data_IF_521359984616
#
_entry.id   IF_521359984616
#
_cell.length_a   1.000
_cell.length_b   1.000
_cell.length_c   1.000
_cell.angle_alpha   90.00
_cell.angle_beta   90.00
_cell.angle_gamma   90.00
#
_symmetry.space_group_name_H-M   'P 1'
#
loop_
_entity.id
_entity.type
_entity.pdbx_description
1 polymer ?
#
# COMPACT_ATOMS: atom_id res chain seq x y z
N UNK A 1 -31.16 -13.28 7.31
CA UNK A 1 -30.10 -12.66 7.73
C UNK A 1 -29.69 -12.94 8.83
N UNK A 2 -28.71 -13.56 9.42
CA UNK A 2 -28.27 -13.43 10.99
C UNK A 2 -26.76 -13.19 11.15
N UNK A 3 -26.69 -11.77 11.99
CA UNK A 3 -25.20 -11.49 12.18
C UNK A 3 -24.23 -12.27 12.79
N UNK A 4 -22.92 -12.27 12.33
CA UNK A 4 -22.43 -13.57 12.91
C UNK A 4 -21.53 -12.31 14.03
N UNK A 5 -21.19 -13.49 15.45
CA UNK A 5 -20.70 -12.87 16.53
C UNK A 5 -19.48 -12.94 16.11
N UNK A 6 -18.88 -12.09 17.16
CA UNK A 6 -17.13 -12.16 16.83
C UNK A 6 -16.01 -13.65 16.78
N UNK A 7 -16.59 -14.38 17.52
CA UNK A 7 -16.07 -15.55 17.42
C UNK A 7 -16.09 -16.51 16.37
N UNK A 8 -17.68 -16.06 15.86
CA UNK A 8 -17.69 -16.93 14.79
C UNK A 8 -16.97 -16.47 13.37
N UNK A 9 -16.18 -15.45 13.44
CA UNK A 9 -15.30 -15.08 12.64
C UNK A 9 -14.04 -15.43 12.33
N UNK A 10 -13.70 -16.30 13.43
CA UNK A 10 -12.02 -17.01 13.40
C UNK A 10 -10.89 -15.81 12.77
N UNK A 11 -11.11 -14.46 13.64
CA UNK A 11 -9.86 -13.95 13.53
C UNK A 11 -8.86 -14.43 14.15
N UNK A 12 -7.39 -13.84 13.66
CA UNK A 12 -6.42 -14.82 14.19
C UNK A 12 -5.94 -13.49 15.29
N UNK A 13 -4.90 -14.71 16.08
CA UNK A 13 -4.41 -13.71 17.45
C UNK A 13 -2.94 -12.74 16.89
N UNK A 14 -2.64 -11.81 17.69
CA UNK A 14 -1.40 -11.29 17.07
C UNK A 14 -0.48 -11.96 17.05
N UNK A 15 -0.05 -13.41 17.39
CA UNK A 15 1.10 -14.26 16.98
C UNK A 15 0.46 -15.13 16.09
N UNK A 16 -0.41 -14.85 15.67
CA UNK A 16 -0.77 -16.22 14.50
C UNK A 16 -1.06 -15.18 13.16
N UNK A 17 -1.48 -13.81 13.43
CA UNK A 17 -1.31 -12.51 12.33
C UNK A 17 0.28 -12.67 12.13
N UNK A 18 1.52 -12.47 13.29
CA UNK A 18 2.92 -12.39 12.82
C UNK A 18 3.38 -13.64 11.99
N UNK A 19 2.77 -14.91 11.90
CA UNK A 19 3.19 -15.98 11.51
C UNK A 19 2.66 -16.32 10.31
N UNK A 20 1.56 -15.78 9.99
CA UNK A 20 1.10 -15.74 8.85
C UNK A 20 0.87 -15.39 7.57
N UNK A 21 0.89 -15.27 6.31
CA UNK A 21 1.84 -15.61 4.85
C UNK A 21 0.74 -13.58 5.03
N UNK A 22 1.86 -12.59 4.75
CA UNK A 22 1.48 -11.96 4.23
C UNK A 22 0.98 -11.18 2.82
N UNK A 23 -0.09 -10.33 2.81
CA UNK A 23 -0.28 -9.77 1.23
C UNK A 23 1.55 -8.94 0.78
N UNK A 24 1.68 -9.18 -0.26
CA UNK A 24 3.19 -8.69 -0.42
C UNK A 24 2.86 -7.36 -1.12
N UNK A 25 2.77 -6.21 -0.20
CA UNK A 25 1.99 -4.86 -0.16
C UNK A 25 2.54 -4.46 0.74
N UNK A 26 3.47 -3.24 -0.05
CA UNK A 26 3.53 -2.00 1.26
C UNK A 26 3.10 -0.74 0.92
N UNK A 27 2.11 -0.49 2.37
CA UNK A 27 1.94 0.74 2.43
C UNK A 27 2.92 2.26 2.43
N UNK A 28 2.81 3.06 2.15
CA UNK A 28 3.53 4.22 2.59
C UNK A 28 3.25 5.35 2.72
N UNK A 29 3.07 6.52 3.73
CA UNK A 29 2.49 7.73 4.15
C UNK A 29 3.62 8.64 3.84
N UNK A 30 3.40 9.30 3.11
CA UNK A 30 4.51 10.50 2.35
C UNK A 30 3.67 11.75 3.01
N UNK A 31 4.50 12.49 4.62
CA UNK A 31 3.92 13.15 5.12
C UNK A 31 1.72 13.36 5.74
N UNK A 32 1.71 12.20 5.88
CA UNK A 32 0.34 12.33 6.28
C UNK A 32 0.40 13.20 7.99
N UNK A 33 -0.29 14.07 8.07
CA UNK A 33 -1.09 14.82 8.83
C UNK A 33 -2.04 14.27 10.12
N UNK A 34 -2.67 13.89 9.66
CA UNK A 34 -3.64 13.15 10.66
C UNK A 34 -3.60 12.08 11.44
N UNK A 35 -3.41 11.53 12.48
CA UNK A 35 -2.71 10.65 13.53
C UNK A 35 -4.30 9.92 12.78
N UNK A 36 -5.75 9.81 13.30
CA UNK A 36 -6.52 9.46 12.95
C UNK A 36 -6.91 8.22 11.44
N UNK A 37 -6.01 9.40 10.26
CA UNK A 37 -6.05 8.69 8.85
C UNK A 37 -4.93 7.35 9.22
N UNK A 38 -3.87 7.87 9.74
CA UNK A 38 -2.85 6.71 10.10
C UNK A 38 -3.42 5.43 10.85
N UNK A 39 -3.92 5.79 12.23
CA UNK A 39 -4.19 4.67 12.79
C UNK A 39 -5.62 4.14 11.74
N UNK A 40 -6.31 4.60 10.94
CA UNK A 40 -7.59 4.00 10.09
C UNK A 40 -6.84 3.28 9.11
N UNK A 41 -5.20 3.60 8.64
CA UNK A 41 -4.82 3.22 7.70
C UNK A 41 -3.67 1.91 8.29
N UNK A 42 -3.63 1.45 9.29
CA UNK A 42 -2.92 1.09 10.06
C UNK A 42 -3.84 -0.41 10.32
N UNK A 43 -5.91 0.29 10.37
CA UNK A 43 -6.53 -1.38 10.37
C UNK A 43 -7.07 -1.97 9.51
N UNK A 44 -7.07 -0.83 8.30
CA UNK A 44 -7.09 -1.48 6.85
C UNK A 44 -5.98 -2.50 6.35
N UNK A 45 -4.66 -2.09 6.62
CA UNK A 45 -3.64 -2.91 6.34
C UNK A 45 -3.62 -4.22 7.62
N UNK A 46 -3.59 -3.94 8.75
CA UNK A 46 -4.63 -5.31 9.36
C UNK A 46 -5.02 -6.14 8.71
N UNK A 47 -6.70 -5.39 8.15
CA UNK A 47 -7.61 -6.42 8.04
C UNK A 47 -7.15 -7.25 6.42
N UNK A 48 -6.34 -6.75 5.71
CA UNK A 48 -5.87 -7.66 4.55
C UNK A 48 -4.33 -8.42 4.74
N UNK A 49 -4.08 -7.80 5.79
CA UNK A 49 -2.75 -8.55 5.93
C UNK A 49 -1.54 -7.74 4.92
N UNK A 50 -1.57 -6.67 5.23
CA UNK A 50 -0.45 -6.22 4.53
C UNK A 50 0.66 -6.10 4.97
N UNK A 51 2.11 -6.48 4.15
CA UNK A 51 3.17 -6.87 4.70
C UNK A 51 3.87 -5.96 5.11
N UNK A 52 3.33 -4.34 5.16
CA UNK A 52 3.80 -3.62 6.20
C UNK A 52 3.39 -2.04 6.01
N UNK A 53 3.84 -0.98 7.16
CA UNK A 53 3.46 0.24 6.90
C UNK A 53 4.56 1.14 6.95
N UNK A 54 5.30 1.91 5.92
CA UNK A 54 6.23 2.99 6.23
C UNK A 54 5.95 4.39 6.38
N UNK A 55 6.31 5.11 7.18
CA UNK A 55 5.56 6.16 7.61
C UNK A 55 6.91 7.18 7.59
N UNK A 56 6.87 8.40 7.05
CA UNK A 56 7.29 9.41 6.32
C UNK A 56 7.43 10.66 6.62
N UNK A 57 8.54 11.26 6.67
CA UNK A 57 8.44 12.48 6.79
C UNK A 57 7.72 13.30 8.66
N UNK A 58 6.81 13.58 8.37
CA UNK A 58 5.82 14.59 9.68
C UNK A 58 4.89 13.58 10.15
N UNK A 59 4.95 12.23 9.11
CA UNK A 59 3.67 11.45 9.69
C UNK A 59 4.40 10.72 11.20
N UNK A 60 3.17 10.04 11.87
CA UNK A 60 3.47 10.61 13.47
C UNK A 60 3.52 8.92 13.10
N UNK A 61 4.34 8.33 14.57
CA UNK A 61 4.59 6.81 14.20
C UNK A 61 3.88 5.88 15.67
N UNK A 62 3.47 4.94 15.92
CA UNK A 62 3.36 4.44 16.87
C UNK A 62 4.89 4.18 18.17
N UNK A 63 4.41 4.39 19.42
CA UNK A 63 3.01 4.34 19.88
C UNK A 63 2.43 5.56 19.88
N UNK A 64 0.92 6.22 19.94
CA UNK A 64 0.47 7.27 20.16
C UNK A 64 -0.98 6.87 20.22
N UNK A 65 -1.54 7.48 21.23
CA UNK A 65 -2.77 7.41 21.15
C UNK A 65 -4.04 7.72 20.58
N UNK A 66 -3.65 8.47 19.66
CA UNK A 66 -5.00 9.03 18.80
C UNK A 66 -5.09 8.00 17.84
N UNK A 67 -3.78 7.52 17.45
CA UNK A 67 -3.46 6.66 16.05
C UNK A 67 -4.08 5.43 16.85
N UNK A 68 -3.91 5.17 18.06
CA UNK A 68 -4.57 3.97 18.73
C UNK A 68 -6.12 3.63 18.89
N UNK A 69 -6.81 4.89 19.06
CA UNK A 69 -8.28 4.80 18.62
C UNK A 69 -8.66 4.85 17.41
N UNK A 70 -8.18 4.80 16.20
CA UNK A 70 -8.72 4.23 14.90
C UNK A 70 -7.86 3.27 14.46
N UNK A 71 -7.07 3.58 14.97
CA UNK A 71 -6.17 1.41 14.68
C UNK A 71 -6.59 0.53 15.55
N UNK A 72 -7.24 0.27 16.51
CA UNK A 72 -7.93 -0.38 17.04
C UNK A 72 -7.24 -1.40 17.87
N UNK A 73 -5.61 -1.51 17.74
CA UNK A 73 -4.49 -2.64 17.41
C UNK A 73 -4.03 -3.07 16.10
N UNK A 74 -4.47 -2.31 15.74
CA UNK A 74 -3.85 -2.73 14.10
C UNK A 74 -2.14 -2.44 13.62
N UNK A 75 -1.89 -1.43 14.97
CA UNK A 75 -0.54 -1.04 14.57
C UNK A 75 0.20 -1.75 15.66
N UNK A 76 -0.16 -2.72 16.65
CA UNK A 76 0.60 -3.81 17.18
C UNK A 76 0.64 -5.06 16.09
N UNK A 77 -0.10 -5.12 15.31
CA UNK A 77 -0.45 -6.38 14.02
C UNK A 77 0.61 -6.11 12.77
N UNK A 78 0.29 -5.13 12.43
CA UNK A 78 1.18 -4.52 10.90
C UNK A 78 2.56 -4.16 11.15
N UNK A 79 3.69 -4.75 10.80
CA UNK A 79 4.67 -4.26 10.61
C UNK A 79 4.94 -2.98 10.33
N UNK A 80 5.97 -2.08 10.81
CA UNK A 80 5.93 -0.62 10.18
C UNK A 80 7.40 -0.09 10.26
N UNK A 81 8.31 0.85 9.56
CA UNK A 81 8.86 1.59 9.65
C UNK A 81 8.89 2.96 9.34
N UNK A 82 9.63 3.57 10.36
CA UNK A 82 9.91 5.08 9.96
C UNK A 82 11.07 5.26 9.26
N UNK A 83 10.54 6.35 8.17
CA UNK A 83 12.47 7.07 7.21
C UNK A 83 11.82 8.85 7.66
N UNK A 84 12.78 8.89 7.55
CA UNK A 84 13.25 10.68 7.31
C UNK A 84 12.60 11.23 6.35
N UNK A 85 12.45 10.81 5.29
CA UNK A 85 11.77 11.37 3.77
C UNK A 85 11.34 10.23 3.21
N UNK A 86 10.62 10.56 2.53
CA UNK A 86 9.68 9.45 1.29
C UNK A 86 10.75 8.52 0.49
N UNK A 87 11.54 9.79 0.08
CA UNK A 87 12.59 9.23 -1.32
C UNK A 87 13.71 8.30 -0.44
N UNK A 88 14.42 8.20 0.72
CA UNK A 88 14.81 6.66 1.66
C UNK A 88 14.14 5.86 1.46
N UNK A 89 12.40 5.45 1.82
CA UNK A 89 11.84 5.20 1.69
C UNK A 89 11.71 4.05 0.58
N UNK A 90 11.79 4.88 -0.51
CA UNK A 90 11.05 4.87 -2.15
C UNK A 90 12.84 3.92 -2.35
N UNK A 91 13.50 4.44 -2.55
CA UNK A 91 14.85 4.08 -2.74
C UNK A 91 15.17 2.34 -1.99
N UNK A 92 14.70 2.39 -0.75
CA UNK A 92 14.84 0.99 -0.22
C UNK A 92 13.65 0.12 -0.59
N UNK A 93 12.98 0.33 -0.90
CA UNK A 93 12.00 -0.48 -1.77
C UNK A 93 12.28 -1.18 -2.65
N UNK A 94 12.86 -0.13 -3.74
CA UNK A 94 13.37 -0.12 -5.52
C UNK A 94 14.67 -1.72 -5.10
N UNK A 95 15.48 -1.05 -4.22
CA UNK A 95 16.20 -2.08 -3.49
C UNK A 95 15.74 -3.61 -3.10
N UNK A 96 14.90 -3.61 -2.73
CA UNK A 96 14.38 -4.46 -2.02
C UNK A 96 13.68 -5.64 -3.04
N UNK A 97 13.41 -4.74 -4.55
CA UNK A 97 12.45 -5.45 -5.84
C UNK A 97 11.22 -5.39 -5.56
N UNK A 98 10.53 -4.06 -5.52
CA UNK A 98 9.15 -3.75 -4.91
C UNK A 98 8.97 -2.92 -6.26
N UNK A 99 7.66 -2.90 -6.80
CA UNK A 99 7.30 -2.33 -7.87
C UNK A 99 6.80 -0.89 -7.28
N UNK A 100 6.95 0.21 -7.19
CA UNK A 100 6.34 1.40 -6.58
C UNK A 100 5.33 2.34 -6.92
N UNK A 101 3.98 2.44 -6.90
CA UNK A 101 2.94 3.09 -7.28
C UNK A 101 3.05 4.54 -6.56
N UNK A 102 2.82 5.90 -7.07
CA UNK A 102 2.13 7.00 -6.25
C UNK A 102 1.00 7.11 -6.89
N UNK A 103 0.22 7.32 -5.78
CA UNK A 103 -1.77 7.17 -5.53
C UNK A 103 -2.13 8.77 -5.82
N UNK A 104 -1.97 9.00 -7.23
CA UNK A 104 -2.07 10.85 -7.38
C UNK A 104 -2.76 10.95 -9.12
N UNK A 105 -3.57 12.01 -8.72
CA UNK A 105 -3.45 12.34 -10.27
C UNK A 105 -2.82 13.12 -11.38
N UNK A 106 -1.77 12.53 -12.10
CA UNK A 106 -0.99 12.79 -12.51
C UNK A 106 -1.55 12.20 -14.08
N UNK A 107 -0.72 12.98 -14.68
CA UNK A 107 -0.60 13.03 -16.61
C UNK A 107 -0.01 11.57 -16.91
N UNK A 108 -1.12 10.59 -17.66
CA UNK A 108 -0.51 9.28 -18.09
C UNK A 108 -0.40 8.76 -16.86
N UNK A 109 -1.48 9.11 -15.32
CA UNK A 109 -1.78 7.66 -14.65
C UNK A 109 -2.02 6.89 -15.32
N UNK A 110 -2.11 5.34 -14.41
CA UNK A 110 -3.26 4.19 -14.26
C UNK A 110 -4.74 4.26 -13.73
N UNK A 111 -5.77 4.33 -14.12
CA UNK A 111 -6.62 4.55 -13.33
C UNK A 111 -7.01 3.10 -12.75
N UNK A 112 -7.35 2.83 -11.37
CA UNK A 112 -7.08 1.97 -10.73
C UNK A 112 -8.19 0.83 -11.21
N UNK A 113 -9.61 0.58 -11.96
CA UNK A 113 -9.76 -0.15 -12.60
C UNK A 113 -9.03 -1.01 -13.83
N UNK A 114 -7.86 -0.55 -14.15
CA UNK A 114 -7.17 -1.35 -15.12
C UNK A 114 -6.00 -1.39 -14.31
N UNK A 115 -5.76 -1.98 -13.28
CA UNK A 115 -4.77 -2.39 -12.39
C UNK A 115 -4.66 -3.64 -12.52
N UNK A 116 -5.25 -4.76 -12.86
CA UNK A 116 -5.29 -5.89 -13.69
C UNK A 116 -4.26 -6.16 -14.92
N UNK A 117 -4.87 -5.20 -15.71
CA UNK A 117 -3.97 -5.19 -16.75
C UNK A 117 -2.63 -4.71 -17.00
N UNK A 118 -2.33 -3.55 -15.84
CA UNK A 118 -0.87 -3.02 -15.29
C UNK A 118 -0.42 -4.48 -15.08
N UNK A 119 -0.88 -4.97 -14.14
CA UNK A 119 -0.43 -5.98 -13.57
C UNK A 119 0.29 -7.39 -14.60
N UNK A 120 -0.26 -7.65 -15.38
CA UNK A 120 -0.07 -8.67 -16.30
C UNK A 120 0.90 -8.37 -17.47
N UNK A 121 0.90 -6.79 -17.86
CA UNK A 121 2.13 -6.31 -18.29
C UNK A 121 3.48 -6.29 -17.75
N UNK A 122 3.31 -6.01 -16.39
CA UNK A 122 4.75 -5.82 -15.36
C UNK A 122 5.15 -7.63 -15.29
N UNK A 123 4.12 -8.67 -14.85
CA UNK A 123 4.79 -9.90 -14.80
C UNK A 123 4.97 -10.92 -16.17
N UNK A 124 4.36 -9.89 -17.03
CA UNK A 124 4.70 -10.92 -18.64
C UNK A 124 5.62 -10.59 -19.55
N UNK A 125 6.17 -9.36 -19.34
CA UNK A 125 7.28 -8.84 -20.19
C UNK A 125 8.49 -10.28 -20.23
N UNK A 126 9.35 -10.59 -19.52
CA UNK A 126 10.12 -11.34 -19.78
C UNK A 126 9.97 -12.36 -20.45
N UNK A 127 8.94 -12.85 -20.73
CA UNK A 127 8.35 -14.43 -21.91
C UNK A 127 8.51 -14.45 -23.28
N UNK A 128 9.09 -12.84 -23.72
CA UNK A 128 8.97 -12.60 -25.10
C UNK A 128 10.29 -12.39 -25.47
N UNK A 129 11.21 -12.35 -24.73
CA UNK A 129 12.96 -12.75 -24.56
C UNK A 129 13.32 -14.49 -24.75
N UNK A 130 13.39 -15.03 -25.85
CA UNK A 130 13.72 -15.93 -26.01
C UNK A 130 14.57 -16.86 -25.86
N UNK A 131 15.95 -16.62 -25.33
CA UNK A 131 16.73 -16.69 -24.65
C UNK A 131 17.39 -16.42 -23.22
N UNK A 132 16.82 -16.25 -22.66
CA UNK A 132 16.98 -15.89 -20.79
C UNK A 132 16.15 -17.25 -20.35
N UNK A 133 17.57 -17.74 -19.30
CA UNK A 133 17.09 -18.76 -18.40
C UNK A 133 16.11 -18.44 -17.60
N UNK A 134 15.41 -19.42 -17.12
CA UNK A 134 14.12 -19.28 -16.48
C UNK A 134 14.48 -18.45 -14.89
N UNK A 135 15.72 -18.87 -14.33
CA UNK A 135 16.34 -18.29 -13.32
C UNK A 135 16.60 -16.96 -13.18
N UNK A 136 16.85 -16.40 -14.71
CA UNK A 136 17.30 -14.51 -14.73
C UNK A 136 15.59 -14.37 -15.17
N UNK A 137 14.45 -14.90 -15.42
CA UNK A 137 13.41 -14.23 -15.42
C UNK A 137 13.13 -14.54 -13.97
N UNK A 138 13.45 -15.17 -13.30
CA UNK A 138 12.26 -15.12 -11.77
C UNK A 138 13.33 -13.96 -11.08
N UNK A 139 14.08 -13.72 -11.27
CA UNK A 139 15.14 -12.64 -10.59
C UNK A 139 14.91 -11.00 -11.16
N UNK A 140 13.98 -11.17 -12.55
CA UNK A 140 13.08 -9.70 -13.06
C UNK A 140 12.25 -9.30 -12.51
N UNK A 141 11.31 -10.21 -11.62
CA UNK A 141 10.28 -9.62 -11.42
C UNK A 141 9.80 -9.22 -9.83
N UNK A 142 9.05 -8.22 -9.97
CA UNK A 142 9.09 -7.99 -9.04
C UNK A 142 9.08 -8.48 -7.47
N UNK A 143 9.12 -8.09 -6.44
CA UNK A 143 8.80 -9.06 -4.80
C UNK A 143 7.21 -8.82 -4.70
N UNK A 144 7.11 -7.48 -4.69
CA UNK A 144 5.53 -7.37 -4.42
C UNK A 144 5.59 -5.83 -5.18
N UNK A 145 4.53 -5.10 -4.33
CA UNK A 145 4.28 -3.70 -4.67
C UNK A 145 4.66 -2.63 -3.37
N UNK A 146 4.36 -1.56 -3.67
CA UNK A 146 4.38 -0.64 -2.76
C UNK A 146 3.46 0.53 -3.11
N UNK A 147 2.75 0.88 -2.49
CA UNK A 147 1.21 2.33 -2.56
C UNK A 147 1.97 3.55 -2.04
N UNK A 148 2.09 4.45 -2.52
CA UNK A 148 2.73 6.03 -1.33
C UNK A 148 1.28 7.00 -1.85
N UNK A 149 0.91 7.22 -0.92
CA UNK A 149 -0.02 8.33 0.19
C UNK A 149 0.09 9.60 0.15
N UNK A 150 -0.24 10.56 -0.40
CA UNK A 150 0.44 11.63 -0.02
C UNK A 150 -0.43 12.42 1.35
N UNK A 151 0.62 13.97 1.35
CA UNK A 151 -0.10 14.73 2.29
C UNK A 151 -1.74 14.53 1.73
N UNK A 152 -2.57 15.07 3.28
CA UNK A 152 -4.27 15.60 2.99
C UNK A 152 -4.31 16.55 2.14
N UNK A 153 -3.41 17.94 1.75
CA UNK A 153 -3.38 18.75 0.91
C UNK A 153 -2.69 19.14 0.10
N UNK A 154 -1.45 19.09 -0.25
CA UNK A 154 -0.39 18.46 -1.25
C UNK A 154 -0.55 17.75 -2.01
N UNK A 155 -0.76 16.35 -1.66
CA UNK A 155 -0.56 15.17 -2.26
C UNK A 155 0.70 14.21 -2.26
N UNK A 156 0.76 13.72 -2.82
CA UNK A 156 2.33 12.62 -3.12
C UNK A 156 3.34 13.72 -3.88
N UNK A 157 4.20 14.06 -3.22
CA UNK A 157 5.69 15.22 -3.76
C UNK A 157 6.14 14.58 -4.87
N UNK A 158 6.37 16.08 -6.19
CA UNK A 158 7.00 15.52 -7.12
C UNK A 158 8.07 14.48 -7.49
N UNK A 159 8.82 15.23 -6.68
CA UNK A 159 9.99 14.33 -7.00
C UNK A 159 9.99 12.93 -5.96
N UNK A 160 9.07 12.35 -5.68
CA UNK A 160 7.97 10.89 -5.03
C UNK A 160 7.70 10.50 -6.44
N UNK A 161 6.71 11.23 -6.75
CA UNK A 161 6.01 10.72 -8.50
C UNK A 161 7.11 10.40 -9.18
N UNK A 162 8.16 11.24 -9.99
CA UNK A 162 9.32 11.11 -10.38
C UNK A 162 10.01 9.84 -10.18
N UNK A 163 9.89 9.51 -8.92
CA UNK A 163 11.06 8.13 -8.55
C UNK A 163 10.07 7.28 -8.81
N UNK A 164 8.38 6.97 -8.56
CA UNK A 164 7.68 6.36 -8.81
C UNK A 164 7.52 5.15 -10.14
N UNK A 165 7.21 4.06 -10.11
CA UNK A 165 7.94 2.82 -11.37
C UNK A 165 5.84 3.09 -12.11
N UNK A 166 5.35 3.92 -11.24
CA UNK A 166 3.95 3.91 -11.89
C UNK A 166 3.43 5.08 -11.00
N UNK A 167 2.08 5.21 -11.58
CA UNK A 167 0.82 6.16 -10.53
C UNK A 167 -0.68 5.76 -11.03
N UNK A 168 -1.09 5.25 -10.13
CA UNK A 168 -2.60 5.18 -10.01
C UNK A 168 -3.37 5.87 -9.50
N UNK A 169 -4.49 6.24 -10.12
CA UNK A 169 -5.49 7.11 -9.76
C UNK A 169 -6.82 6.22 -9.88
N UNK A 170 -7.86 7.11 -8.62
CA UNK A 170 -8.97 6.36 -8.48
C UNK A 170 -10.11 7.88 -9.09
N UNK A 171 -10.75 7.20 -10.27
CA UNK A 171 -11.30 8.13 -10.67
C UNK A 171 -12.95 8.76 -9.98
N UNK A 172 -12.56 10.08 -9.94
CA UNK A 172 -13.99 10.71 -9.31
C UNK A 172 -14.52 11.27 -10.22
N UNK A 173 -15.94 11.78 -9.83
CA UNK A 173 -16.93 12.48 -10.52
C UNK A 173 -17.96 13.36 -9.77
N UNK A 174 -17.64 13.58 -8.75
CA UNK A 174 -17.86 14.46 -7.36
C UNK A 174 -16.96 15.99 -7.60
N UNK A 175 -17.88 16.72 -6.88
CA UNK A 175 -17.29 18.55 -6.64
C UNK A 175 -15.77 18.60 -5.81
N UNK A 176 -15.25 17.45 -5.50
CA UNK A 176 -14.34 17.75 -4.59
C UNK A 176 -13.24 17.00 -5.29
N UNK A 177 -11.92 17.40 -5.07
CA UNK A 177 -10.71 17.06 -5.76
C UNK A 177 -9.68 16.08 -5.48
N UNK A 178 -10.14 15.52 -4.26
CA UNK A 178 -9.64 14.15 -3.07
C UNK A 178 -10.70 13.59 -2.84
N UNK A 179 -10.47 12.31 -2.25
CA UNK A 179 -10.89 11.60 -1.22
C UNK A 179 -9.86 11.38 0.44
N UNK A 180 -10.37 11.38 1.24
CA UNK A 180 -10.10 11.13 2.73
C UNK A 180 -8.47 10.35 2.25
N UNK A 181 -7.00 10.24 2.81
CA UNK A 181 -6.28 8.92 2.35
C UNK A 181 -6.82 7.91 3.15
N UNK A 182 -7.28 7.78 4.46
CA UNK A 182 -7.62 6.31 4.74
C UNK A 182 -8.53 5.88 4.05
N UNK A 183 -9.71 6.88 3.41
CA UNK A 183 -10.48 6.12 2.58
C UNK A 183 -9.81 5.36 1.45
N UNK A 184 -9.26 6.59 0.78
CA UNK A 184 -8.29 6.01 -0.77
C UNK A 184 -7.30 4.74 -0.29
N UNK A 185 -6.54 4.94 1.30
CA UNK A 185 -5.94 3.48 1.13
C UNK A 185 -6.44 2.30 1.50
N UNK A 186 -7.82 2.15 1.71
CA UNK A 186 -8.54 1.43 2.23
C UNK A 186 -9.38 0.66 0.91
N UNK A 187 -9.33 1.50 -0.28
CA UNK A 187 -9.77 1.37 -2.04
C UNK A 187 -8.86 0.56 -2.12
N UNK A 188 -7.61 1.37 -2.44
CA UNK A 188 -6.83 0.74 -3.15
C UNK A 188 -5.62 -0.46 -2.57
N UNK A 189 -5.77 -0.93 -0.84
CA UNK A 189 -5.56 -1.92 -0.37
C UNK A 189 -6.65 -3.26 -0.57
N UNK A 190 -7.64 -2.91 -0.74
CA UNK A 190 -8.98 -4.10 -1.22
C UNK A 190 -8.73 -4.32 -3.05
N UNK A 191 -8.12 -3.67 -3.87
CA UNK A 191 -7.67 -3.98 -4.94
C UNK A 191 -6.76 -4.85 -4.92
N UNK A 192 -5.87 -4.19 -4.23
CA UNK A 192 -4.40 -5.31 -4.42
C UNK A 192 -4.74 -6.54 -3.90
N UNK A 193 -5.34 -6.75 -2.99
CA UNK A 193 -5.63 -8.07 -1.62
C UNK A 193 -6.58 -8.94 -3.15
N UNK A 194 -7.48 -7.98 -4.06
CA UNK A 194 -8.69 -8.92 -4.73
C UNK A 194 -7.34 -9.44 -6.28
N UNK A 195 -6.17 -8.95 -6.55
CA UNK A 195 -5.16 -9.20 -7.28
C UNK A 195 -4.71 -10.11 -7.11
N UNK A 196 -3.60 -9.94 -5.45
CA UNK A 196 -2.95 -10.86 -5.38
C UNK A 196 -3.29 -12.33 -4.66
N UNK A 197 -4.44 -12.15 -3.84
CA UNK A 197 -5.00 -13.22 -2.81
C UNK A 197 -6.07 -13.90 -2.85
N UNK A 198 -6.91 -13.23 -3.51
CA UNK A 198 -8.47 -13.65 -3.91
C UNK A 198 -8.71 -13.62 -5.51
#
# INVERSE_FOLDING_TARGET
MRKLRTIEMNRLTLEEFKEAEKLPLIVVLDDVRSLYNVGSVFRSCDAFRVEGVYLCGITATPPNAEIHKTALGGEDSVDWEYFKTTEEAVEKLKEKGYFVYSIEQVEGSTKLQNLPDAHQKIFRQPLEQENSSLLTLRSSLPKGYAVIFGNEVKGVKQDVVDMSDGCLEIPQFGTKHSLNVSVTAGIVVWEFAKLLKL
#
